data_IF_161147010740
#
_entry.id   IF_161147010740
#
_cell.length_a   1.000
_cell.length_b   1.000
_cell.length_c   1.000
_cell.angle_alpha   90.00
_cell.angle_beta   90.00
_cell.angle_gamma   90.00
#
_symmetry.space_group_name_H-M   'P 1'
#
loop_
_entity.id
_entity.type
_entity.pdbx_description
1 polymer ?
#
# COMPACT_ATOMS: atom_id res chain seq x y z
N UNK A 1 -9.92 3.92 11.62
CA UNK A 1 -9.99 3.17 11.56
C UNK A 1 -9.63 1.49 12.69
N UNK A 2 -9.12 2.28 13.49
CA UNK A 2 -9.14 1.39 14.83
C UNK A 2 -10.11 0.66 15.17
N UNK A 3 -11.72 0.94 15.05
CA UNK A 3 -12.33 -0.09 15.73
C UNK A 3 -12.35 -1.31 14.96
N UNK A 4 -12.43 -1.42 13.37
CA UNK A 4 -12.22 -1.84 12.57
C UNK A 4 -10.90 -3.35 12.33
N UNK A 5 -10.09 -2.51 12.85
CA UNK A 5 -9.16 -3.38 13.46
C UNK A 5 -9.10 -4.23 14.67
N UNK A 6 -9.91 -3.61 15.52
CA UNK A 6 -10.27 -4.63 17.26
C UNK A 6 -11.22 -5.30 16.71
N UNK A 7 -11.98 -5.52 15.68
CA UNK A 7 -12.77 -6.12 15.26
C UNK A 7 -12.61 -7.53 14.87
N UNK A 8 -11.90 -7.43 13.72
CA UNK A 8 -10.55 -8.35 13.01
C UNK A 8 -9.51 -9.30 14.32
N UNK A 9 -9.11 -8.20 15.02
CA UNK A 9 -8.42 -8.81 16.31
C UNK A 9 -9.23 -9.89 17.28
N UNK A 10 -10.62 -9.80 17.73
CA UNK A 10 -11.26 -10.17 18.08
C UNK A 10 -12.25 -11.27 17.82
N UNK A 11 -11.89 -11.63 16.38
CA UNK A 11 -12.41 -12.54 15.55
C UNK A 11 -11.64 -13.21 14.58
N UNK A 12 -11.19 -14.32 14.85
CA UNK A 12 -10.48 -15.21 13.91
C UNK A 12 -10.68 -16.02 12.63
N UNK A 13 -12.20 -15.53 12.46
CA UNK A 13 -12.93 -16.26 11.45
C UNK A 13 -13.32 -15.01 10.47
N UNK A 14 -13.36 -13.64 10.99
CA UNK A 14 -13.32 -12.65 9.96
C UNK A 14 -12.35 -11.98 9.41
N UNK A 15 -12.37 -11.85 8.12
CA UNK A 15 -11.72 -11.17 6.79
C UNK A 15 -12.45 -9.80 6.44
N UNK A 16 -11.52 -8.78 6.46
CA UNK A 16 -12.08 -7.37 6.58
C UNK A 16 -11.73 -7.04 4.78
N UNK A 17 -12.24 -6.63 3.99
CA UNK A 17 -11.85 -5.88 3.08
C UNK A 17 -11.95 -4.68 2.73
N UNK A 18 -10.97 -3.48 2.11
CA UNK A 18 -11.48 -2.39 2.52
C UNK A 18 -11.00 -1.74 1.17
N UNK A 19 -11.63 -0.75 0.19
CA UNK A 19 -10.75 0.07 -0.41
C UNK A 19 -11.01 1.69 -0.21
N UNK A 20 -9.43 1.94 -0.17
CA UNK A 20 -9.12 3.74 0.74
C UNK A 20 -8.80 4.28 -0.57
N UNK A 21 -9.09 5.83 -0.89
CA UNK A 21 -8.98 6.37 -1.75
C UNK A 21 -7.62 7.11 -1.45
N UNK A 22 -7.18 7.71 -0.38
CA UNK A 22 -5.92 8.45 -0.09
C UNK A 22 -5.79 7.96 1.25
N UNK A 23 -5.17 6.80 1.57
CA UNK A 23 -4.56 6.60 2.91
C UNK A 23 -2.98 7.58 3.34
N UNK A 24 -3.21 7.91 4.91
CA UNK A 24 -2.21 7.86 5.43
C UNK A 24 -1.08 6.89 5.34
N UNK A 25 0.06 7.44 6.50
CA UNK A 25 0.90 6.41 6.54
C UNK A 25 0.45 5.56 7.84
N UNK A 26 -0.16 6.26 8.77
CA UNK A 26 -0.54 5.71 10.13
C UNK A 26 -1.93 4.84 9.86
N UNK A 27 -2.65 4.97 9.12
CA UNK A 27 -3.87 4.00 8.82
C UNK A 27 -3.61 2.64 7.79
N UNK A 28 -2.42 2.96 6.64
CA UNK A 28 -2.37 1.58 6.23
C UNK A 28 -1.39 0.57 7.33
N UNK A 29 -0.25 0.77 8.53
CA UNK A 29 -0.26 -0.01 9.27
C UNK A 29 -1.24 -0.66 10.11
N UNK A 30 -2.15 -0.24 9.74
CA UNK A 30 -3.48 -1.29 11.05
C UNK A 30 -3.74 -2.53 10.42
N UNK A 31 -3.43 -2.08 8.79
CA UNK A 31 -3.51 -3.44 7.63
C UNK A 31 -2.50 -4.28 8.04
N UNK A 32 -3.12 -5.98 7.76
CA UNK A 32 -2.49 -7.11 7.83
C UNK A 32 -1.55 -7.18 6.21
N UNK A 33 -2.09 -7.12 5.34
CA UNK A 33 -1.65 -6.78 3.79
C UNK A 33 -2.09 -5.48 3.08
N UNK A 34 -1.41 -5.44 2.28
CA UNK A 34 -1.95 -4.09 1.18
C UNK A 34 -2.08 -4.66 -0.44
N UNK A 35 -3.19 -4.62 -1.16
CA UNK A 35 -3.32 -4.90 -2.40
C UNK A 35 -3.42 -3.33 -3.03
N UNK A 36 -1.92 -2.87 -3.72
CA UNK A 36 -2.32 -1.43 -4.79
C UNK A 36 -2.42 -2.23 -6.03
N UNK A 37 -3.56 -1.11 -6.77
CA UNK A 37 -3.26 -1.18 -7.95
C UNK A 37 -3.48 -0.31 -8.94
N UNK A 38 -2.78 -0.55 -9.83
CA UNK A 38 -2.57 0.71 -11.07
C UNK A 38 -3.58 0.99 -12.06
N UNK A 39 -3.38 1.64 -12.48
CA UNK A 39 -4.75 1.82 -13.77
C UNK A 39 -4.79 0.57 -14.47
N UNK A 40 -6.14 -0.46 -15.33
CA UNK A 40 -5.90 -1.28 -15.98
C UNK A 40 -6.19 -2.36 -14.96
N UNK A 41 -6.51 -2.19 -13.52
CA UNK A 41 -6.50 -3.51 -12.87
C UNK A 41 -5.36 -4.41 -12.42
N UNK A 42 -4.35 -3.78 -12.73
CA UNK A 42 -2.76 -4.12 -12.55
C UNK A 42 -2.18 -4.26 -11.31
N UNK A 43 -2.12 -5.40 -10.43
CA UNK A 43 -1.74 -5.27 -9.12
C UNK A 43 0.21 -5.02 -8.96
N UNK A 44 -0.22 -3.83 -8.66
CA UNK A 44 1.63 -3.31 -8.63
C UNK A 44 2.41 -4.05 -7.24
N UNK A 45 1.66 -4.00 -6.12
CA UNK A 45 1.75 -4.33 -4.35
C UNK A 45 1.27 -5.71 -4.16
N UNK A 46 1.21 -6.44 -3.60
CA UNK A 46 0.68 -6.95 -2.64
C UNK A 46 1.74 -8.10 -1.34
N UNK A 47 1.64 -7.60 -0.49
CA UNK A 47 2.47 -7.59 0.49
C UNK A 47 1.72 -6.94 1.88
N UNK A 48 2.67 -7.26 3.34
CA UNK A 48 2.19 -6.78 4.48
C UNK A 48 2.96 -4.89 4.40
N UNK A 49 2.47 -4.49 4.60
CA UNK A 49 2.57 -2.65 4.74
C UNK A 49 3.98 -2.24 4.99
N UNK A 50 4.95 -3.13 6.17
CA UNK A 50 5.93 -3.40 6.32
C UNK A 50 7.32 -3.49 5.29
N UNK A 51 6.76 -4.04 4.69
CA UNK A 51 7.55 -4.79 3.14
C UNK A 51 8.11 -3.65 2.60
N UNK A 52 6.94 -2.53 2.35
CA UNK A 52 6.53 -1.41 1.24
C UNK A 52 8.38 -0.62 0.52
N UNK A 53 8.75 -0.39 1.75
CA UNK A 53 10.13 0.51 1.64
C UNK A 53 11.07 -0.40 0.94
N UNK A 54 11.23 -1.45 1.62
CA UNK A 54 12.38 -2.44 1.28
C UNK A 54 12.00 -3.17 -0.27
N UNK A 55 10.59 -3.36 -0.70
CA UNK A 55 10.34 -3.73 -2.08
C UNK A 55 10.38 -2.60 -2.82
N UNK A 56 10.24 -1.24 -2.79
CA UNK A 56 10.48 -0.20 -3.84
C UNK A 56 12.15 -0.23 -3.67
N UNK A 57 12.87 -0.43 -2.95
CA UNK A 57 14.07 -0.39 -2.90
C UNK A 57 14.47 -1.40 -4.13
N UNK A 58 13.96 -2.20 -3.93
CA UNK A 58 14.67 -3.67 -5.36
C UNK A 58 14.05 -3.20 -6.67
N UNK A 59 12.97 -2.56 -6.65
CA UNK A 59 12.58 -2.31 -7.99
C UNK A 59 12.61 -1.02 -8.45
N UNK A 60 13.63 0.32 -7.86
CA UNK A 60 13.83 1.11 -8.57
C UNK A 60 14.91 1.63 -8.36
N UNK A 61 15.15 2.15 -9.79
CA UNK A 61 16.66 3.69 -9.77
C UNK A 61 16.32 4.82 -9.19
N UNK A 62 15.24 5.24 -8.47
CA UNK A 62 14.59 6.49 -8.01
C UNK A 62 15.09 6.48 -6.90
N UNK A 63 16.15 8.16 -6.74
CA UNK A 63 16.35 8.67 -5.53
C UNK A 63 15.19 8.42 -4.52
N UNK A 64 15.95 7.65 -3.75
CA UNK A 64 14.47 7.67 -2.53
C UNK A 64 15.11 8.95 -1.70
N UNK A 65 13.85 9.36 -1.88
CA UNK A 65 13.57 10.77 -1.12
C UNK A 65 13.56 11.03 0.74
N UNK A 66 14.61 10.24 1.54
CA UNK A 66 13.83 9.74 2.71
C UNK A 66 12.92 10.25 3.36
N UNK A 67 12.92 11.68 3.26
CA UNK A 67 11.66 12.35 3.40
C UNK A 67 10.40 12.28 3.16
N UNK A 68 10.47 11.60 2.36
CA UNK A 68 8.75 10.71 1.70
C UNK A 68 8.14 9.13 2.12
N UNK A 69 6.98 9.46 2.93
CA UNK A 69 6.69 7.86 2.85
C UNK A 69 6.20 6.99 2.32
N UNK A 70 6.59 5.65 2.03
CA UNK A 70 6.74 4.99 0.44
C UNK A 70 5.53 4.80 0.05
N UNK A 71 4.35 4.39 0.12
CA UNK A 71 2.63 4.39 0.14
C UNK A 71 2.87 5.88 -1.32
N UNK A 72 3.34 6.91 -0.97
CA UNK A 72 3.12 8.06 -2.03
C UNK A 72 3.62 7.43 -3.41
N UNK A 73 4.85 7.05 -2.80
CA UNK A 73 5.42 6.50 -4.35
C UNK A 73 4.81 5.22 -5.06
N UNK A 74 4.01 4.80 -4.37
CA UNK A 74 3.52 3.48 -4.67
C UNK A 74 2.07 3.87 -5.98
N UNK A 75 1.64 5.64 -4.92
CA UNK A 75 0.19 5.84 -5.41
C UNK A 75 0.93 6.79 -6.68
N UNK A 76 1.83 7.34 -6.76
CA UNK A 76 2.69 8.18 -7.77
C UNK A 76 2.10 7.21 -9.15
N UNK A 77 3.31 6.02 -8.90
CA UNK A 77 3.41 4.69 -9.79
C UNK A 77 2.09 4.18 -10.13
N UNK A 78 0.96 4.18 -9.20
CA UNK A 78 -0.50 3.22 -9.97
C UNK A 78 -0.75 4.54 -10.48
N UNK A 79 -0.71 5.31 -10.30
CA UNK A 79 -1.23 6.93 -11.22
C UNK A 79 -0.66 7.40 -12.08
N UNK A 80 0.85 7.49 -12.11
CA UNK A 80 1.70 7.66 -13.57
C UNK A 80 1.08 6.76 -14.69
N UNK A 81 0.53 5.55 -14.36
CA UNK A 81 0.17 3.95 -15.78
C UNK A 81 1.64 4.16 -16.53
N UNK A 82 2.28 3.82 -16.05
CA UNK A 82 3.76 2.93 -17.40
C UNK A 82 3.01 3.68 -18.62
N UNK A 83 3.44 4.86 -18.64
CA UNK A 83 3.84 5.78 -20.30
C UNK A 83 5.09 4.49 -20.88
N UNK A 84 4.91 3.88 -21.42
CA UNK A 84 6.05 3.48 -22.20
C UNK A 84 5.59 4.59 -23.05
N UNK A 85 6.72 5.04 -23.79
CA UNK A 85 6.74 6.10 -24.88
C UNK A 85 6.08 5.22 -26.27
#
# INVERSE_FOLDING_TARGET
MQCLRRLADHNDQLTILVSIHAPSSDILYLFDQLYILAKGGVCIYFDSPKNLKMKLEQNNREEFREDRPPIESYLKIACQGMLFD
#
